data_IF_207087206567
#
_entry.id   IF_207087206567
#
_cell.length_a   1.000
_cell.length_b   1.000
_cell.length_c   1.000
_cell.angle_alpha   90.00
_cell.angle_beta   90.00
_cell.angle_gamma   90.00
#
_symmetry.space_group_name_H-M   'P 1'
#
loop_
_entity.id
_entity.type
_entity.pdbx_description
1 polymer ?
#
# COMPACT_ATOMS: atom_id res chain seq x y z
N UNK A 1 -22.30 48.21 19.22
CA UNK A 1 -21.64 48.36 17.88
C UNK A 1 -21.17 47.00 17.50
N UNK A 2 -21.98 45.92 16.30
CA UNK A 2 -21.69 44.95 16.67
C UNK A 2 -20.38 45.02 15.62
N UNK A 3 -19.39 44.04 15.77
CA UNK A 3 -18.04 43.95 15.31
C UNK A 3 -18.16 42.64 13.83
N UNK A 4 -18.85 43.12 12.89
CA UNK A 4 -18.79 42.31 11.77
C UNK A 4 -17.47 41.90 11.19
N UNK A 5 -17.19 40.68 11.78
CA UNK A 5 -15.83 39.78 11.68
C UNK A 5 -16.11 39.74 9.69
N UNK A 6 -14.98 40.31 9.58
CA UNK A 6 -14.60 39.88 8.03
C UNK A 6 -13.87 37.91 7.80
N UNK A 7 -14.46 37.30 7.34
CA UNK A 7 -13.83 36.02 7.28
C UNK A 7 -13.08 36.29 6.25
N UNK A 8 -11.80 36.31 6.72
CA UNK A 8 -10.39 36.31 6.23
C UNK A 8 -10.59 35.11 4.85
N UNK A 9 -10.53 35.51 3.66
CA UNK A 9 -10.33 34.14 2.35
C UNK A 9 -9.29 33.58 2.46
N UNK A 10 -9.91 32.16 2.92
CA UNK A 10 -9.52 31.30 2.72
C UNK A 10 -8.23 31.05 1.49
N UNK A 11 -6.96 31.29 1.33
CA UNK A 11 -5.66 31.04 0.35
C UNK A 11 -5.95 29.81 -0.41
N UNK A 12 -6.77 29.34 -1.32
CA UNK A 12 -5.79 27.72 -1.78
C UNK A 12 -4.28 27.68 -1.78
N UNK A 13 -4.22 26.98 -1.73
CA UNK A 13 -2.57 26.59 -1.76
C UNK A 13 -2.57 26.65 -3.76
N UNK A 14 -1.36 27.19 -3.86
CA UNK A 14 -1.32 27.05 -5.43
C UNK A 14 -0.88 25.58 -5.81
N UNK A 15 -1.07 25.70 -6.86
CA UNK A 15 -0.16 24.28 -7.46
C UNK A 15 0.85 24.93 -8.57
N UNK A 16 2.05 23.75 -7.72
CA UNK A 16 3.34 23.93 -8.22
C UNK A 16 3.75 22.66 -8.78
N UNK A 17 3.86 22.63 -9.88
CA UNK A 17 4.62 21.60 -10.86
C UNK A 17 6.10 21.45 -10.65
N UNK A 18 6.58 20.35 -10.78
CA UNK A 18 7.74 20.06 -11.12
C UNK A 18 8.42 20.44 -12.87
N UNK A 19 9.44 20.91 -12.61
CA UNK A 19 9.69 21.36 -14.02
C UNK A 19 10.77 20.60 -14.70
N UNK A 20 11.79 19.85 -14.05
CA UNK A 20 12.83 18.76 -14.59
C UNK A 20 12.81 17.60 -13.50
N UNK A 21 13.34 16.46 -13.82
CA UNK A 21 14.47 15.80 -13.03
C UNK A 21 15.10 16.41 -12.06
N UNK A 22 15.66 16.03 -11.02
CA UNK A 22 16.04 16.30 -9.60
C UNK A 22 17.52 15.48 -10.19
N UNK A 23 18.31 16.24 -9.63
CA UNK A 23 19.71 16.19 -10.45
C UNK A 23 20.69 14.99 -9.14
N UNK A 24 21.28 14.06 -9.33
CA UNK A 24 22.52 13.80 -8.49
C UNK A 24 23.33 14.05 -7.35
N UNK A 25 22.29 14.96 -6.39
CA UNK A 25 22.98 15.75 -5.53
C UNK A 25 21.86 17.01 -4.44
N UNK A 26 20.79 17.07 -5.67
CA UNK A 26 19.62 17.81 -5.15
C UNK A 26 18.63 17.04 -4.32
N UNK A 27 17.64 17.66 -4.15
CA UNK A 27 16.22 16.99 -3.33
C UNK A 27 15.38 17.86 -3.12
N UNK A 28 14.30 17.46 -2.75
CA UNK A 28 12.64 17.77 -2.92
C UNK A 28 12.17 19.56 -2.41
N UNK A 29 13.36 19.80 -1.31
CA UNK A 29 13.03 21.12 -0.60
C UNK A 29 13.86 22.10 -1.06
N UNK A 30 14.39 22.26 -1.83
CA UNK A 30 15.35 23.14 -2.69
C UNK A 30 14.38 23.86 -3.60
N UNK A 31 14.52 25.25 -3.26
CA UNK A 31 14.30 25.95 -4.54
C UNK A 31 14.75 26.18 -5.82
N UNK A 32 15.93 25.99 -6.12
CA UNK A 32 16.98 26.13 -7.38
C UNK A 32 18.44 25.50 -7.01
N UNK A 33 19.07 24.64 -7.84
CA UNK A 33 20.21 24.17 -7.75
C UNK A 33 21.15 24.35 -9.43
N UNK A 34 22.30 23.44 -9.04
CA UNK A 34 22.79 23.60 -10.48
C UNK A 34 22.51 23.14 -11.89
N UNK A 35 21.38 23.10 -12.10
CA UNK A 35 20.25 22.67 -13.05
C UNK A 35 19.29 23.64 -13.21
N UNK A 36 19.13 24.68 -12.34
CA UNK A 36 17.99 25.42 -12.17
C UNK A 36 17.11 25.47 -11.41
N UNK A 37 16.22 25.81 -11.70
CA UNK A 37 14.66 25.93 -10.53
C UNK A 37 14.07 24.35 -10.80
N UNK A 38 13.81 23.98 -9.79
CA UNK A 38 13.09 22.37 -9.49
C UNK A 38 11.74 22.59 -9.90
N UNK A 39 11.03 23.40 -8.69
CA UNK A 39 9.93 24.10 -8.64
C UNK A 39 9.19 24.62 -9.84
N UNK A 40 7.80 25.06 -10.62
CA UNK A 40 7.63 26.04 -11.69
C UNK A 40 7.27 27.58 -11.26
N UNK A 41 7.35 27.75 -9.84
CA UNK A 41 7.59 28.70 -9.17
C UNK A 41 8.76 29.57 -8.58
N UNK A 42 9.77 28.55 -9.06
CA UNK A 42 10.63 28.73 -8.63
C UNK A 42 11.53 29.03 -7.34
N UNK A 43 10.25 28.86 -6.35
CA UNK A 43 10.52 29.00 -4.91
C UNK A 43 10.79 27.41 -4.34
N UNK A 44 11.28 27.38 -2.76
CA UNK A 44 11.65 25.98 -2.19
C UNK A 44 9.85 25.80 -1.75
N UNK A 45 10.46 23.96 -1.80
CA UNK A 45 8.82 23.37 -1.00
C UNK A 45 8.38 24.36 -0.21
N UNK A 46 7.24 24.54 0.20
CA UNK A 46 6.31 25.15 1.55
C UNK A 46 5.22 25.00 1.49
N UNK A 47 4.38 24.78 2.53
CA UNK A 47 3.22 24.51 3.14
C UNK A 47 1.99 25.04 2.60
N UNK A 48 2.50 26.26 1.62
CA UNK A 48 1.59 27.37 1.22
C UNK A 48 0.86 26.69 -0.16
N UNK A 49 1.69 25.20 -1.08
CA UNK A 49 1.52 25.21 -2.12
C UNK A 49 0.94 23.43 -1.92
N UNK A 50 0.89 23.05 -3.21
CA UNK A 50 0.17 21.65 -3.70
C UNK A 50 1.44 21.68 -4.57
N UNK A 51 2.18 20.12 -4.28
CA UNK A 51 3.09 19.86 -5.37
C UNK A 51 2.90 18.93 -6.40
N UNK A 52 3.10 18.64 -7.67
CA UNK A 52 3.02 17.73 -8.99
C UNK A 52 4.04 17.51 -9.12
N UNK A 53 4.13 15.83 -9.57
CA UNK A 53 5.76 15.26 -10.41
C UNK A 53 4.22 14.54 -11.66
N UNK A 54 5.11 15.28 -12.74
CA UNK A 54 4.98 14.59 -13.78
C UNK A 54 6.13 14.61 -15.33
N UNK A 55 5.96 12.98 -15.24
CA UNK A 55 7.06 12.91 -16.51
C UNK A 55 8.53 13.00 -15.78
N UNK A 56 9.18 13.40 -14.80
CA UNK A 56 9.91 13.97 -14.25
C UNK A 56 10.61 12.88 -12.55
N UNK A 57 11.78 12.86 -12.19
CA UNK A 57 11.47 12.42 -11.45
C UNK A 57 12.51 13.43 -10.02
N UNK A 58 11.47 13.09 -8.77
CA UNK A 58 12.14 14.31 -7.36
C UNK A 58 12.84 13.04 -6.76
N UNK A 59 13.81 13.62 -5.93
CA UNK A 59 14.38 12.70 -5.06
C UNK A 59 14.55 13.34 -3.55
N UNK A 60 14.56 12.66 -2.72
CA UNK A 60 14.81 12.84 -1.10
C UNK A 60 15.74 12.97 -0.68
N UNK A 61 16.19 13.48 0.29
CA UNK A 61 17.42 13.98 0.87
C UNK A 61 18.29 12.57 0.86
N UNK A 62 19.40 12.32 1.16
CA UNK A 62 20.34 11.37 2.06
C UNK A 62 20.10 11.24 3.65
N UNK A 63 19.82 11.88 3.88
CA UNK A 63 19.25 12.09 5.21
C UNK A 63 17.86 12.16 5.75
N UNK A 64 17.52 11.83 6.80
CA UNK A 64 16.04 11.43 7.51
C UNK A 64 15.63 13.22 6.67
N UNK A 65 14.09 13.71 6.46
CA UNK A 65 13.65 14.63 6.61
C UNK A 65 12.26 14.43 5.91
N UNK A 66 11.58 15.51 5.82
CA UNK A 66 10.04 15.87 5.74
C UNK A 66 9.99 16.61 4.46
N UNK A 67 9.19 16.45 3.58
CA UNK A 67 8.61 17.16 2.48
C UNK A 67 8.04 18.66 2.85
N UNK A 68 8.60 19.93 2.90
CA UNK A 68 8.10 20.67 3.14
C UNK A 68 6.76 21.81 2.32
N UNK A 69 6.22 21.12 1.60
CA UNK A 69 5.09 21.11 0.46
C UNK A 69 3.55 20.96 1.45
N UNK A 70 2.65 21.26 1.02
CA UNK A 70 1.17 20.92 1.90
C UNK A 70 0.93 19.53 1.29
N UNK A 71 0.88 18.91 -0.21
CA UNK A 71 0.84 17.75 -0.37
C UNK A 71 2.10 17.36 -1.75
N UNK A 72 2.30 16.17 -1.76
CA UNK A 72 2.96 16.12 -2.72
C UNK A 72 2.15 15.03 -3.56
N UNK A 73 1.80 15.21 -5.03
CA UNK A 73 0.70 14.55 -6.01
C UNK A 73 2.01 13.77 -6.89
N UNK A 74 2.48 12.28 -7.03
CA UNK A 74 2.87 11.66 -8.16
C UNK A 74 2.23 11.15 -9.18
N UNK A 75 1.76 11.61 -10.07
CA UNK A 75 0.86 11.63 -11.25
C UNK A 75 1.56 10.63 -12.53
N UNK A 76 0.95 9.93 -13.26
CA UNK A 76 1.18 8.74 -14.40
C UNK A 76 2.99 9.78 -15.21
N UNK A 77 3.75 8.88 -15.04
CA UNK A 77 5.07 9.06 -15.34
C UNK A 77 6.48 9.95 -14.80
N UNK A 78 5.53 10.52 -13.45
CA UNK A 78 6.37 11.13 -12.49
C UNK A 78 6.62 9.83 -11.57
N UNK A 79 8.12 10.32 -10.86
CA UNK A 79 8.25 9.03 -9.60
C UNK A 79 9.03 10.55 -8.66
N UNK A 80 8.97 9.85 -7.44
CA UNK A 80 10.21 9.87 -6.10
C UNK A 80 10.73 8.77 -5.84
N UNK A 81 12.12 9.12 -5.93
CA UNK A 81 13.36 8.32 -5.66
C UNK A 81 13.62 8.84 -4.42
N UNK A 82 13.34 7.58 -3.85
CA UNK A 82 14.13 7.50 -2.59
C UNK A 82 15.61 7.24 -2.41
N UNK A 83 16.31 8.52 -2.03
CA UNK A 83 17.68 8.02 -1.87
C UNK A 83 17.72 7.70 -0.24
N UNK A 84 18.64 6.28 -0.38
CA UNK A 84 19.32 5.84 0.81
C UNK A 84 20.33 6.14 1.33
N UNK A 85 20.57 5.77 2.64
CA UNK A 85 21.73 6.12 3.45
C UNK A 85 22.77 5.28 3.73
N UNK A 86 23.28 5.55 4.91
CA UNK A 86 24.18 4.63 5.65
C UNK A 86 23.57 3.96 7.11
N UNK A 87 22.62 4.88 7.16
CA UNK A 87 21.69 4.56 8.50
C UNK A 87 20.31 4.40 8.09
N UNK A 88 19.46 3.85 8.84
CA UNK A 88 18.01 4.36 8.68
C UNK A 88 17.43 5.15 8.55
N UNK A 89 16.48 5.38 7.74
CA UNK A 89 16.23 6.97 7.07
C UNK A 89 14.61 7.20 7.22
N UNK A 90 14.55 8.18 6.90
CA UNK A 90 12.67 8.41 7.34
C UNK A 90 12.32 9.76 6.90
N UNK A 91 11.64 9.62 6.00
CA UNK A 91 11.07 10.30 4.71
C UNK A 91 9.79 10.68 5.02
N UNK A 92 9.44 11.43 5.29
CA UNK A 92 8.22 12.14 5.63
C UNK A 92 7.55 12.77 4.56
N UNK A 93 6.49 12.51 4.17
CA UNK A 93 5.40 13.44 3.58
C UNK A 93 3.72 13.09 4.04
N UNK A 94 3.22 14.43 4.76
CA UNK A 94 2.46 14.04 5.20
C UNK A 94 1.05 14.39 4.79
N UNK A 95 1.29 14.56 2.99
CA UNK A 95 0.30 14.06 2.39
C UNK A 95 0.78 13.82 0.48
N UNK A 96 0.61 12.78 0.76
CA UNK A 96 1.59 12.15 -0.38
C UNK A 96 0.26 11.39 -1.30
N UNK A 97 0.36 11.55 -2.72
CA UNK A 97 -1.20 11.34 -3.36
C UNK A 97 -0.53 10.82 -4.43
N UNK A 98 -0.81 9.56 -4.83
CA UNK A 98 -0.24 8.63 -5.84
C UNK A 98 -1.48 8.48 -6.95
N UNK A 99 -1.58 9.37 -7.88
CA UNK A 99 -2.29 9.65 -9.27
C UNK A 99 -1.53 8.75 -10.52
N UNK A 100 -1.24 7.33 -10.26
CA UNK A 100 -0.13 6.83 -11.51
C UNK A 100 1.08 7.05 -11.43
N UNK A 101 1.34 7.55 -10.28
CA UNK A 101 3.01 7.74 -10.21
C UNK A 101 3.53 6.43 -9.54
N UNK A 102 4.79 7.05 -9.63
CA UNK A 102 5.49 5.64 -8.84
C UNK A 102 6.77 6.17 -7.69
N UNK A 103 6.51 5.44 -6.85
CA UNK A 103 7.95 5.67 -5.53
C UNK A 103 8.69 4.67 -5.80
N UNK A 104 10.26 5.16 -6.42
CA UNK A 104 11.25 4.40 -6.43
C UNK A 104 12.06 4.48 -5.50
N UNK A 105 12.83 2.78 -5.62
CA UNK A 105 13.53 2.25 -3.96
C UNK A 105 14.95 2.96 -4.80
N UNK A 106 15.77 3.64 -4.79
CA UNK A 106 17.24 4.49 -4.98
C UNK A 106 18.51 3.19 -5.10
N UNK A 107 19.38 3.63 -4.81
CA UNK A 107 20.35 2.50 -4.33
C UNK A 107 20.49 1.40 -3.55
N UNK A 108 20.63 0.26 -3.62
CA UNK A 108 21.06 -0.80 -2.51
C UNK A 108 21.89 0.11 -1.47
N UNK A 109 21.22 -0.63 -0.10
CA UNK A 109 21.83 -0.34 1.19
C UNK A 109 21.56 -1.50 2.18
N UNK A 110 22.51 -1.69 3.04
CA UNK A 110 21.95 -2.61 4.23
C UNK A 110 21.34 -1.94 5.15
N UNK A 111 20.64 -0.54 4.79
CA UNK A 111 19.59 0.21 6.07
C UNK A 111 17.97 0.07 5.76
N UNK A 112 17.29 0.71 6.16
CA UNK A 112 16.09 0.52 5.79
C UNK A 112 15.36 2.09 5.77
N UNK A 113 14.98 1.89 4.40
CA UNK A 113 14.50 2.99 4.24
C UNK A 113 12.99 3.30 4.74
N UNK A 114 12.34 4.39 5.64
CA UNK A 114 10.95 4.28 5.94
C UNK A 114 10.19 5.72 5.04
N UNK A 115 9.05 5.71 5.20
CA UNK A 115 8.18 6.22 3.92
C UNK A 115 6.93 6.38 5.12
N UNK A 116 6.85 7.67 5.72
CA UNK A 116 5.89 8.23 6.82
C UNK A 116 5.07 9.44 6.10
N UNK A 117 4.52 9.44 7.07
CA UNK A 117 2.81 10.22 7.07
C UNK A 117 2.11 9.77 6.03
N UNK A 118 1.39 10.43 5.54
CA UNK A 118 0.05 9.58 4.41
C UNK A 118 0.58 9.42 3.28
N UNK A 119 -0.64 8.36 2.73
CA UNK A 119 -0.77 8.13 1.56
C UNK A 119 -2.02 7.73 1.09
N UNK A 120 -2.23 8.48 -0.30
CA UNK A 120 -4.34 8.28 -0.60
C UNK A 120 -3.61 7.25 -2.47
N UNK A 121 -3.88 6.72 -2.40
CA UNK A 121 -3.94 5.99 -4.16
C UNK A 121 -5.19 6.72 -5.06
N UNK A 122 -5.19 7.33 -5.86
CA UNK A 122 -6.25 7.84 -6.27
C UNK A 122 -6.46 7.26 -7.66
N UNK A 123 -5.27 6.03 -8.36
CA UNK A 123 -4.83 5.58 -9.47
C UNK A 123 -3.94 4.83 -9.31
N UNK A 124 -4.01 3.93 -9.99
CA UNK A 124 -3.03 2.34 -9.89
C UNK A 124 -1.14 2.83 -9.51
N UNK A 125 -0.93 2.65 -9.05
CA UNK A 125 0.47 3.19 -8.59
C UNK A 125 1.26 2.02 -8.38
N UNK A 126 2.71 2.51 -8.67
CA UNK A 126 3.72 1.40 -8.75
C UNK A 126 4.99 1.60 -7.30
N UNK A 127 5.02 0.95 -6.30
CA UNK A 127 6.43 0.88 -5.56
C UNK A 127 7.61 0.15 -6.16
N UNK A 128 8.69 0.60 -6.60
CA UNK A 128 9.73 -0.39 -7.14
C UNK A 128 10.99 -0.23 -6.54
N UNK A 129 11.57 -1.56 -6.46
CA UNK A 129 12.77 -1.85 -5.96
C UNK A 129 13.91 -2.33 -6.54
N UNK A 130 13.67 -2.14 -7.94
CA UNK A 130 14.53 -3.21 -9.37
C UNK A 130 15.86 -2.83 -9.79
N UNK A 131 16.36 -3.99 -10.07
CA UNK A 131 17.88 -3.43 -10.69
C UNK A 131 18.80 -3.55 -9.56
N UNK A 132 18.91 -4.40 -8.13
CA UNK A 132 19.96 -4.43 -7.39
C UNK A 132 19.11 -4.89 -6.20
N UNK A 133 20.19 -5.54 -5.25
CA UNK A 133 19.84 -6.16 -3.94
C UNK A 133 19.96 -5.41 -3.03
N UNK A 134 18.86 -5.44 -1.39
CA UNK A 134 19.09 -5.18 -0.37
C UNK A 134 18.27 -3.76 -0.62
N UNK A 135 17.10 -3.32 -1.26
CA UNK A 135 16.31 -2.16 -1.13
C UNK A 135 15.25 -2.20 0.16
N UNK A 136 16.23 -2.50 1.63
CA UNK A 136 14.39 -2.34 2.37
C UNK A 136 13.92 -1.55 2.76
N UNK A 137 12.43 -1.43 2.68
CA UNK A 137 11.71 -0.22 2.83
C UNK A 137 10.65 -0.66 3.99
N UNK A 138 10.22 0.29 5.02
CA UNK A 138 8.90 0.26 5.56
C UNK A 138 7.99 1.49 5.40
N UNK A 139 6.98 1.06 5.06
CA UNK A 139 5.89 2.41 4.52
C UNK A 139 5.20 2.08 6.26
N UNK A 140 5.58 3.27 7.18
CA UNK A 140 5.02 3.67 8.20
C UNK A 140 3.89 4.39 8.02
N UNK A 141 3.78 5.14 6.83
CA UNK A 141 2.70 5.95 6.30
C UNK A 141 1.28 5.31 6.44
N UNK A 142 0.50 5.86 7.14
CA UNK A 142 -0.94 5.44 6.94
C UNK A 142 -1.93 5.37 4.86
N UNK A 143 -2.15 4.48 4.55
CA UNK A 143 -2.41 4.22 3.59
C UNK A 143 -3.69 4.35 3.06
N UNK A 144 -4.32 4.69 2.32
CA UNK A 144 -5.81 5.17 2.21
C UNK A 144 -6.17 5.37 0.40
N UNK A 145 -7.21 4.73 -0.12
CA UNK A 145 -7.58 4.60 -1.65
C UNK A 145 -8.05 3.02 -1.66
N UNK A 146 -8.84 3.11 -3.38
CA UNK A 146 -8.88 1.71 -3.70
C UNK A 146 -8.96 1.08 -4.54
N UNK A 147 -7.59 1.95 -5.30
CA UNK A 147 -6.80 1.27 -6.74
C UNK A 147 -5.87 0.47 -6.20
N UNK A 148 -5.09 0.11 -7.04
CA UNK A 148 -3.94 -1.10 -6.72
C UNK A 148 -2.61 -0.01 -6.63
N UNK A 149 -2.07 -0.76 -5.38
CA UNK A 149 -1.18 -0.80 -4.99
C UNK A 149 -0.02 -1.81 -5.87
N UNK A 150 0.57 -1.83 -7.10
CA UNK A 150 1.65 -2.67 -7.38
C UNK A 150 3.10 -2.31 -6.56
N UNK A 151 3.59 -3.39 -6.15
CA UNK A 151 4.82 -3.41 -4.96
C UNK A 151 5.89 -4.41 -6.10
N UNK A 152 6.65 -3.82 -6.81
CA UNK A 152 7.85 -4.89 -7.37
C UNK A 152 9.04 -4.59 -6.79
N UNK A 153 9.30 -6.00 -6.28
CA UNK A 153 10.44 -6.05 -5.85
C UNK A 153 11.51 -6.44 -6.73
N UNK A 154 12.82 -6.15 -6.45
CA UNK A 154 13.77 -6.69 -7.03
C UNK A 154 14.25 -8.29 -6.10
N UNK A 155 15.43 -8.63 -6.31
CA UNK A 155 15.94 -10.40 -5.33
C UNK A 155 16.43 -9.71 -3.93
N UNK A 156 15.89 -10.32 -3.04
CA UNK A 156 16.62 -9.94 -1.75
C UNK A 156 16.58 -8.53 -1.09
N UNK A 157 14.61 -8.13 -1.36
CA UNK A 157 14.23 -6.84 -0.96
C UNK A 157 13.12 -6.92 0.14
N UNK A 158 13.37 -6.04 0.78
CA UNK A 158 12.08 -6.59 1.64
C UNK A 158 11.44 -5.25 1.90
N UNK A 159 9.76 -5.32 2.11
CA UNK A 159 8.95 -4.55 1.78
C UNK A 159 7.97 -4.34 3.24
N UNK A 160 8.12 -3.66 4.36
CA UNK A 160 7.15 -3.96 5.26
C UNK A 160 6.35 -2.88 5.41
N UNK A 161 5.04 -2.79 5.84
CA UNK A 161 3.96 -2.19 5.68
C UNK A 161 3.68 -2.45 7.49
N UNK A 162 3.75 -1.21 8.28
CA UNK A 162 3.65 -0.92 9.46
C UNK A 162 2.48 -0.20 10.45
N UNK A 163 2.18 0.77 9.52
CA UNK A 163 1.04 1.35 9.96
C UNK A 163 -0.06 0.40 9.93
N UNK A 164 -0.58 0.49 11.54
CA UNK A 164 -1.97 -0.16 11.85
C UNK A 164 -3.07 1.08 11.27
N UNK A 165 -2.70 2.29 10.89
CA UNK A 165 -3.62 3.11 10.72
C UNK A 165 -3.98 2.75 8.86
N UNK A 166 -4.68 2.28 8.57
CA UNK A 166 -5.03 2.10 6.94
C UNK A 166 -6.05 1.46 6.56
N UNK A 167 -6.64 2.91 6.38
CA UNK A 167 -8.02 2.20 5.13
C UNK A 167 -8.08 2.21 4.29
N UNK A 168 -6.98 1.34 3.53
CA UNK A 168 -6.73 1.28 1.88
C UNK A 168 -7.60 -0.01 2.13
N UNK A 169 -8.51 0.02 1.03
CA UNK A 169 -9.44 -1.07 0.16
C UNK A 169 -9.54 -1.36 -1.26
N UNK A 170 -8.17 -1.45 -2.05
CA UNK A 170 -7.96 -1.87 -3.18
C UNK A 170 -7.01 -3.16 -2.95
N UNK A 171 -6.16 -2.85 -3.70
CA UNK A 171 -5.46 -4.67 -3.84
C UNK A 171 -3.39 -4.18 -3.38
N UNK A 172 -3.22 -4.87 -2.73
CA UNK A 172 -1.78 -4.85 -2.32
C UNK A 172 -1.37 -6.20 -3.48
N UNK A 173 -0.70 -5.87 -4.97
CA UNK A 173 -0.16 -6.50 -5.29
C UNK A 173 0.94 -6.63 -5.98
N UNK A 174 1.42 -7.85 -5.13
CA UNK A 174 3.02 -7.70 -4.70
C UNK A 174 3.95 -8.33 -5.58
N UNK A 175 5.00 -8.58 -6.57
CA UNK A 175 5.30 -9.17 -7.48
C UNK A 175 6.85 -8.85 -7.60
N UNK A 176 7.99 -9.98 -7.80
CA UNK A 176 8.95 -10.31 -8.21
C UNK A 176 9.44 -9.87 -9.56
N UNK A 177 10.75 -8.92 -10.09
CA UNK A 177 10.46 -9.04 -11.49
C UNK A 177 12.02 -9.55 -11.76
N UNK A 178 12.62 -9.84 -10.92
CA UNK A 178 14.08 -10.43 -10.96
C UNK A 178 13.77 -11.98 -10.51
N UNK A 179 14.32 -13.08 -11.27
CA UNK A 179 14.60 -14.49 -11.02
C UNK A 179 15.90 -14.50 -9.94
N UNK A 180 15.42 -14.11 -8.80
CA UNK A 180 16.26 -14.72 -7.65
C UNK A 180 16.12 -15.14 -6.57
N UNK A 181 16.76 -15.03 -5.24
CA UNK A 181 16.06 -15.16 -3.91
C UNK A 181 15.69 -14.39 -3.54
N UNK A 182 14.36 -15.03 -3.44
CA UNK A 182 12.94 -14.36 -2.42
C UNK A 182 13.14 -13.18 -1.86
N UNK A 183 12.18 -12.54 -2.02
CA UNK A 183 12.13 -10.86 -1.24
C UNK A 183 10.67 -11.19 -0.71
N UNK A 184 10.74 -10.41 0.55
CA UNK A 184 9.84 -10.72 1.53
C UNK A 184 8.91 -9.18 1.69
N UNK A 185 7.58 -9.71 1.56
CA UNK A 185 6.64 -8.70 1.71
C UNK A 185 6.07 -8.60 3.46
N UNK A 186 6.12 -7.68 4.39
CA UNK A 186 5.89 -7.86 5.88
C UNK A 186 4.55 -7.16 6.13
N UNK A 187 3.73 -7.59 6.82
CA UNK A 187 3.03 -6.84 7.97
C UNK A 187 2.95 -7.17 9.21
N UNK A 188 3.16 -5.71 9.61
CA UNK A 188 3.43 -6.01 10.74
C UNK A 188 2.41 -4.99 12.10
N UNK A 189 1.74 -4.26 11.52
CA UNK A 189 1.26 -3.36 12.58
C UNK A 189 -0.12 -3.87 11.87
N UNK A 190 -0.88 -4.50 12.88
CA UNK A 190 -2.23 -4.87 13.22
C UNK A 190 -3.16 -4.23 12.99
N UNK A 191 -3.84 -4.67 11.56
CA UNK A 191 -4.62 -3.84 10.37
C UNK A 191 -3.83 -3.11 9.41
N UNK A 192 -2.19 -3.54 8.88
CA UNK A 192 -1.54 -3.14 8.35
C UNK A 192 -1.87 -2.67 6.77
N UNK A 193 -2.60 -4.05 6.44
CA UNK A 193 -2.98 -4.08 5.40
C UNK A 193 -4.34 -3.83 4.82
N UNK A 194 -5.08 -2.92 5.53
CA UNK A 194 -6.66 -2.17 5.75
C UNK A 194 -7.65 -2.96 5.15
N UNK A 195 -8.40 -3.05 4.46
CA UNK A 195 -8.92 -3.68 4.09
C UNK A 195 -9.23 -4.19 2.70
N UNK A 196 -8.24 -3.72 2.35
CA UNK A 196 -7.43 -4.38 0.69
C UNK A 196 -7.53 -6.06 0.59
N UNK A 197 -7.90 -6.33 -0.75
CA UNK A 197 -7.47 -7.56 -1.06
C UNK A 197 -5.69 -7.28 -1.63
N UNK A 198 -5.28 -8.89 -1.54
CA UNK A 198 -3.86 -9.21 -1.11
C UNK A 198 -3.58 -10.31 -2.76
N UNK A 199 -2.74 -10.13 -3.36
CA UNK A 199 -1.90 -11.04 -4.69
C UNK A 199 -0.79 -10.92 -4.15
N UNK A 200 -0.13 -12.23 -4.11
CA UNK A 200 1.54 -12.24 -3.73
C UNK A 200 1.71 -13.22 -5.20
N UNK A 201 2.48 -12.69 -5.61
CA UNK A 201 3.57 -13.37 -7.17
C UNK A 201 4.15 -14.29 -6.34
N UNK A 202 4.90 -15.06 -7.47
CA UNK A 202 5.70 -16.07 -7.44
C UNK A 202 7.00 -15.03 -6.73
N UNK A 203 8.03 -15.70 -6.12
CA UNK A 203 9.46 -15.08 -5.81
C UNK A 203 9.17 -14.21 -4.31
N UNK A 204 8.18 -14.62 -3.87
CA UNK A 204 7.61 -13.27 -2.69
C UNK A 204 7.57 -14.06 -1.65
N UNK A 205 8.14 -13.97 -0.70
CA UNK A 205 7.64 -14.76 0.99
C UNK A 205 6.67 -13.55 1.60
N UNK A 206 5.36 -13.84 1.55
CA UNK A 206 4.53 -13.55 2.43
C UNK A 206 4.33 -13.42 3.91
N UNK A 207 3.90 -12.43 5.07
CA UNK A 207 4.14 -12.14 6.62
C UNK A 207 3.22 -11.74 6.96
N UNK A 208 2.41 -11.63 7.85
CA UNK A 208 1.88 -11.07 8.76
C UNK A 208 1.23 -11.59 10.18
N UNK A 209 2.16 -10.25 10.93
CA UNK A 209 2.38 -10.20 12.40
C UNK A 209 0.72 -10.07 12.69
N UNK A 210 -0.19 -10.70 12.41
CA UNK A 210 -1.36 -10.13 13.22
C UNK A 210 -2.57 -10.87 12.64
N UNK A 211 -4.03 -11.28 12.81
CA UNK A 211 -5.26 -11.84 12.48
C UNK A 211 -5.91 -11.07 11.58
N UNK A 212 -6.00 -11.44 10.34
CA UNK A 212 -6.33 -11.07 9.06
C UNK A 212 -7.92 -11.48 9.12
N UNK A 213 -8.92 -10.50 10.27
CA UNK A 213 -10.10 -11.07 10.04
C UNK A 213 -11.41 -10.44 8.99
N UNK A 214 -11.54 -10.79 7.84
CA UNK A 214 -12.23 -10.10 7.05
C UNK A 214 -12.96 -11.23 5.71
N UNK A 215 -13.84 -11.33 5.87
CA UNK A 215 -14.69 -12.16 4.83
C UNK A 215 -15.09 -11.63 3.83
N UNK A 216 -14.69 -10.12 3.62
CA UNK A 216 -14.81 -9.61 2.06
C UNK A 216 -13.87 -9.54 1.33
N UNK A 217 -12.14 -10.25 1.62
CA UNK A 217 -10.99 -10.09 1.07
C UNK A 217 -10.73 -11.28 0.84
N UNK A 218 -10.11 -11.15 -0.54
CA UNK A 218 -9.80 -12.29 -1.09
C UNK A 218 -8.06 -12.26 -0.51
N UNK A 219 -7.24 -13.25 -0.74
CA UNK A 219 -5.77 -13.70 -0.75
C UNK A 219 -5.71 -14.52 -1.89
N UNK A 220 -5.12 -14.17 -3.04
CA UNK A 220 -4.43 -14.70 -4.10
C UNK A 220 -2.85 -15.09 -3.70
N UNK A 221 -2.22 -16.37 -3.80
CA UNK A 221 -1.15 -16.55 -3.43
C UNK A 221 -0.50 -17.67 -4.38
N UNK A 222 0.80 -17.24 -5.16
CA UNK A 222 1.72 -17.85 -5.67
C UNK A 222 2.62 -17.76 -5.24
N UNK A 223 3.31 -16.84 -4.24
CA UNK A 223 4.43 -17.07 -3.40
C UNK A 223 4.33 -18.03 -2.27
N UNK A 224 5.54 -17.71 -1.40
CA UNK A 224 5.37 -19.00 -0.20
C UNK A 224 4.55 -17.38 0.99
N UNK A 225 4.28 -18.35 1.88
CA UNK A 225 3.37 -17.62 3.28
C UNK A 225 3.93 -18.37 3.83
N UNK A 226 4.25 -17.03 5.21
CA UNK A 226 4.51 -17.83 6.63
C UNK A 226 3.23 -17.87 7.61
N UNK A 227 2.59 -18.96 7.56
CA UNK A 227 1.72 -18.86 8.31
C UNK A 227 1.47 -19.34 9.61
N UNK A 228 1.62 -18.50 10.60
CA UNK A 228 1.98 -19.06 12.08
C UNK A 228 0.48 -17.99 13.00
N UNK A 229 -0.07 -17.00 11.93
CA UNK A 229 -1.38 -16.78 12.28
C UNK A 229 -2.69 -17.13 11.91
N UNK A 230 -3.67 -16.55 12.64
CA UNK A 230 -4.99 -17.48 12.52
C UNK A 230 -5.54 -16.38 11.12
N UNK A 231 -5.72 -16.65 10.23
CA UNK A 231 -6.47 -15.29 9.42
C UNK A 231 -7.63 -15.81 8.61
N UNK A 232 -8.60 -15.06 8.38
CA UNK A 232 -9.79 -15.18 7.79
C UNK A 232 -10.15 -14.42 6.70
N UNK A 233 -10.39 -14.74 5.34
CA UNK A 233 -10.56 -14.16 4.34
C UNK A 233 -12.23 -14.53 3.26
N UNK A 234 -12.86 -13.79 2.70
CA UNK A 234 -14.07 -14.60 1.85
C UNK A 234 -13.08 -15.54 0.78
N UNK A 235 -11.86 -15.38 -0.06
CA UNK A 235 -11.75 -15.83 -0.88
C UNK A 235 -10.25 -16.10 -0.67
N UNK A 236 -9.69 -17.48 -1.21
CA UNK A 236 -8.59 -17.51 -1.20
C UNK A 236 -8.17 -18.85 -2.09
N UNK A 237 -7.24 -18.12 -2.83
CA UNK A 237 -6.58 -18.76 -4.52
C UNK A 237 -5.17 -19.24 -4.01
N UNK A 238 -4.18 -20.46 -4.40
CA UNK A 238 -3.18 -20.94 -3.96
C UNK A 238 -2.55 -21.35 -5.58
N UNK A 239 -2.03 -21.17 -5.97
CA UNK A 239 -1.85 -21.20 -7.27
C UNK A 239 -3.02 -21.58 -8.66
N UNK A 240 -3.80 -20.45 -8.14
CA UNK A 240 -5.13 -20.24 -9.20
C UNK A 240 -5.97 -21.57 -8.42
N UNK A 241 -6.27 -21.93 -7.70
CA UNK A 241 -7.08 -23.41 -6.95
C UNK A 241 -7.63 -22.44 -5.95
N UNK A 242 -9.10 -22.60 -6.01
CA UNK A 242 -9.90 -21.56 -5.06
C UNK A 242 -10.02 -22.71 -4.20
N UNK A 243 -9.75 -21.97 -2.67
CA UNK A 243 -10.33 -23.01 -1.27
C UNK A 243 -11.64 -23.05 -1.52
N UNK A 244 -12.37 -24.13 -1.00
CA UNK A 244 -13.35 -24.16 -0.93
C UNK A 244 -14.12 -23.59 0.89
N UNK A 245 -15.39 -23.48 1.03
CA UNK A 245 -15.64 -22.70 2.46
C UNK A 245 -14.98 -23.35 3.46
N UNK A 246 -14.34 -23.38 4.43
CA UNK A 246 -13.91 -24.06 5.68
C UNK A 246 -12.43 -23.46 6.45
N UNK A 247 -12.33 -24.27 7.71
CA UNK A 247 -10.51 -23.99 7.89
C UNK A 247 -10.06 -24.56 7.88
N UNK A 248 -8.46 -24.11 7.25
CA UNK A 248 -7.64 -25.38 7.17
C UNK A 248 -6.25 -24.69 8.07
N UNK A 249 -5.88 -25.85 8.72
CA UNK A 249 -4.84 -25.47 9.66
C UNK A 249 -3.60 -25.72 8.55
N UNK A 250 -2.29 -25.08 8.93
CA UNK A 250 -1.18 -25.37 8.50
C UNK A 250 -0.37 -26.43 7.83
N UNK A 251 -0.81 -27.62 8.79
CA UNK A 251 -0.92 -28.73 8.83
C UNK A 251 -1.70 -29.75 7.30
N UNK A 252 -2.73 -29.28 7.29
CA UNK A 252 -3.97 -29.54 6.22
C UNK A 252 -3.64 -28.84 4.79
N UNK A 253 -3.09 -27.76 4.67
CA UNK A 253 -2.59 -26.73 3.56
C UNK A 253 -1.25 -27.37 3.00
N UNK A 254 -0.13 -27.49 4.08
CA UNK A 254 1.40 -28.05 3.64
C UNK A 254 1.47 -29.60 3.07
N UNK A 255 0.14 -30.09 3.38
CA UNK A 255 -0.23 -31.94 2.77
C UNK A 255 -0.75 -31.62 1.03
N UNK A 256 -1.17 -30.41 0.80
CA UNK A 256 -1.73 -30.05 -0.33
C UNK A 256 -0.88 -29.19 -1.25
N UNK A 257 -0.37 -27.99 -0.45
CA UNK A 257 0.13 -26.66 -1.27
C UNK A 257 1.58 -26.83 -0.55
N UNK A 258 2.38 -27.95 -0.33
CA UNK A 258 3.68 -27.53 0.80
C UNK A 258 4.63 -26.74 -0.39
N UNK A 259 5.08 -26.12 -1.12
CA UNK A 259 5.64 -25.51 -2.28
C UNK A 259 5.47 -23.86 -1.67
N UNK A 260 3.94 -23.45 -1.10
CA UNK A 260 3.19 -22.34 -0.94
C UNK A 260 3.54 -21.99 0.40
N UNK A 261 3.84 -23.12 1.02
CA UNK A 261 3.77 -22.33 2.76
C UNK A 261 5.47 -23.05 3.18
N UNK A 262 5.89 -22.10 4.38
CA UNK A 262 7.01 -22.16 4.98
C UNK A 262 7.00 -23.40 5.96
N UNK A 263 7.69 -24.19 6.12
CA UNK A 263 8.01 -25.28 7.04
C UNK A 263 7.95 -24.73 8.52
N UNK A 264 7.31 -25.62 9.48
CA UNK A 264 7.17 -24.76 10.45
C UNK A 264 6.02 -23.67 10.89
N UNK A 265 4.95 -23.65 10.22
CA UNK A 265 3.79 -23.12 10.38
C UNK A 265 3.25 -23.37 11.43
N UNK A 266 2.50 -22.57 12.32
CA UNK A 266 1.48 -23.09 12.93
C UNK A 266 0.09 -22.42 13.45
N UNK A 267 -0.17 -21.57 12.31
CA UNK A 267 -1.63 -20.92 11.85
C UNK A 267 -2.84 -21.51 11.26
N UNK A 268 -3.44 -20.58 10.50
CA UNK A 268 -4.66 -21.16 9.89
C UNK A 268 -5.20 -20.52 8.97
N UNK A 269 -6.24 -20.85 7.95
CA UNK A 269 -6.65 -20.21 6.97
C UNK A 269 -8.20 -20.47 6.94
N UNK A 270 -9.38 -19.50 7.46
CA UNK A 270 -10.16 -19.99 7.27
C UNK A 270 -11.12 -19.15 6.08
N UNK A 271 -11.74 -19.85 5.38
CA UNK A 271 -12.72 -19.40 4.04
C UNK A 271 -14.06 -19.11 4.52
N UNK A 272 -14.69 -17.68 4.65
CA UNK A 272 -16.24 -17.35 4.99
C UNK A 272 -16.40 -16.53 3.42
N UNK A 273 -17.30 -17.33 2.64
CA UNK A 273 -17.20 -16.56 1.66
C UNK A 273 -18.88 -15.95 1.71
N UNK A 274 -18.78 -14.80 1.13
CA UNK A 274 -19.82 -13.81 1.74
C UNK A 274 -21.48 -14.50 1.56
N UNK A 275 -22.10 -13.80 2.53
CA UNK A 275 -23.45 -14.65 1.94
C UNK A 275 -23.92 -13.99 0.46
N UNK A 276 -23.76 -15.46 -0.17
CA UNK A 276 -24.67 -15.27 -1.46
C UNK A 276 -25.97 -14.35 -1.57
N UNK A 277 -26.23 -13.73 -2.37
CA UNK A 277 -27.34 -12.61 -2.39
C UNK A 277 -28.61 -13.85 -2.66
N UNK A 278 -28.62 -14.62 -2.76
CA UNK A 278 -29.97 -15.91 -2.90
C UNK A 278 -30.11 -16.62 -1.87
N UNK A 279 -28.98 -16.36 -0.63
CA UNK A 279 -29.09 -16.83 0.64
C UNK A 279 -30.43 -15.49 1.35
N UNK A 280 -29.65 -14.62 1.36
CA UNK A 280 -30.38 -13.13 1.98
C UNK A 280 -31.81 -12.86 1.30
N UNK A 281 -32.12 -12.78 -0.13
CA UNK A 281 -32.81 -12.90 -1.26
C UNK A 281 -34.18 -14.04 -0.23
N UNK A 282 -33.55 -15.39 -0.12
CA UNK A 282 -34.91 -16.68 0.29
C UNK A 282 -35.06 -16.44 1.55
N UNK A 283 -34.33 -15.79 2.14
CA UNK A 283 -34.47 -15.08 3.62
C UNK A 283 -35.48 -14.22 3.56
N UNK A 284 -35.80 -13.61 2.97
CA UNK A 284 -36.63 -12.16 2.96
C UNK A 284 -38.04 -12.93 2.27
N UNK A 285 -37.86 -13.87 1.43
CA UNK A 285 -39.06 -14.35 0.72
C UNK A 285 -39.99 -15.13 1.47
N UNK A 286 -38.58 -15.85 2.69
CA UNK A 286 -39.59 -16.41 3.69
C UNK A 286 -40.39 -15.73 4.60
N UNK A 287 -39.81 -14.78 4.72
CA UNK A 287 -40.57 -13.75 6.40
C UNK A 287 -41.64 -13.03 5.43
N UNK A 288 -41.43 -12.82 4.13
CA UNK A 288 -42.34 -12.04 3.56
C UNK A 288 -43.88 -12.87 3.29
N UNK A 289 -43.37 -14.25 2.61
CA UNK A 289 -44.71 -15.43 3.21
C UNK A 289 -45.27 -15.48 4.20
N UNK A 290 -44.41 -15.65 5.31
CA UNK A 290 -44.79 -15.66 7.00
C UNK A 290 -45.64 -14.20 7.02
N UNK A 291 -45.13 -13.23 6.74
CA UNK A 291 -45.98 -11.97 7.04
C UNK A 291 -47.32 -11.92 5.80
N UNK A 292 -47.59 -12.05 5.20
CA UNK A 292 -48.65 -12.39 4.49
C UNK A 292 -49.54 -13.56 5.15
N UNK A 293 -49.12 -14.84 5.49
CA UNK A 293 -50.08 -15.63 6.29
C UNK A 293 -51.04 -15.22 7.77
N UNK A 294 -50.14 -13.99 8.66
CA UNK A 294 -50.59 -13.32 9.57
C UNK A 294 -51.53 -12.86 9.08
N UNK A 295 -51.83 -12.25 7.98
CA UNK A 295 -52.83 -11.24 7.83
C UNK A 295 -54.26 -12.08 6.94
N UNK A 296 -54.41 -13.19 7.06
CA UNK A 296 -55.39 -13.85 6.64
C UNK A 296 -56.22 -14.30 7.72
N UNK A 297 -55.99 -14.37 9.29
CA UNK A 297 -56.26 -14.75 10.30
C UNK A 297 -57.25 -14.12 11.16
N UNK A 298 -57.73 -12.56 10.77
CA UNK A 298 -58.73 -11.70 11.20
C UNK A 298 -59.77 -11.59 10.63
#
# INVERSE_FOLDING_TARGET
MAACGLAAPMLNAADVTLVRSVSQGDHWNEANTSGGAIWSNGESASAANDYFVSGFTLRTTTSSSTFNGNSLTLQSGGSLLLKPGDANRTHTIDNLILDGGTINHGQPSNSNTFIAGAITLLSDSLYTATGSSYRNATISASVSGSSVFNVNLGTSDDLTISSASNSFSGEWRVTQSDSGNVSDFFATGNGALGNADVTIGSGIKFDVDYDIASSTKTLALDGIMILDQDHTFGIVQIDGDTLAAGTYSFADLNTTYDAFFEDGGTGSLTVVPEPSVYALLSGLLAFAWIAVRRRVSE
#
